data_IF_207289534490
#
_entry.id   IF_207289534490
#
_cell.length_a   1.000
_cell.length_b   1.000
_cell.length_c   1.000
_cell.angle_alpha   90.00
_cell.angle_beta   90.00
_cell.angle_gamma   90.00
#
_symmetry.space_group_name_H-M   'P 1'
#
loop_
_entity.id
_entity.type
_entity.pdbx_description
1 polymer ?
#
# COMPACT_ATOMS: atom_id res chain seq x y z
N UNK A 1 47.77 -33.64 -89.47
CA UNK A 1 47.59 -31.74 -89.45
C UNK A 1 45.74 -32.37 -89.25
N UNK A 2 45.34 -32.88 -87.60
CA UNK A 2 44.33 -32.23 -87.19
C UNK A 2 44.47 -31.72 -86.24
N UNK A 3 43.42 -30.45 -86.05
CA UNK A 3 42.94 -29.86 -84.81
C UNK A 3 41.73 -30.44 -83.91
N UNK A 4 41.44 -30.09 -83.26
CA UNK A 4 40.51 -29.95 -81.84
C UNK A 4 39.11 -30.91 -81.88
N UNK A 5 38.83 -31.88 -80.66
CA UNK A 5 38.09 -30.95 -79.31
C UNK A 5 38.08 -31.44 -78.32
N UNK A 6 38.25 -31.01 -77.36
CA UNK A 6 38.14 -30.91 -76.31
C UNK A 6 36.24 -30.91 -75.55
N UNK A 7 35.86 -31.98 -74.87
CA UNK A 7 34.46 -31.50 -74.39
C UNK A 7 34.47 -30.89 -73.44
N UNK A 8 33.69 -30.01 -72.71
CA UNK A 8 34.09 -29.10 -71.40
C UNK A 8 33.38 -29.56 -70.50
N UNK A 9 34.64 -29.97 -69.25
CA UNK A 9 34.15 -30.33 -67.97
C UNK A 9 33.36 -29.12 -67.42
N UNK A 10 32.10 -28.88 -67.52
CA UNK A 10 31.18 -27.90 -66.83
C UNK A 10 29.88 -28.54 -66.60
N UNK A 11 29.93 -29.63 -66.51
CA UNK A 11 27.96 -30.41 -66.41
C UNK A 11 28.13 -30.86 -64.92
N UNK A 12 28.95 -30.76 -64.68
CA UNK A 12 29.16 -31.61 -62.46
C UNK A 12 28.97 -30.49 -61.55
N UNK A 13 28.52 -29.41 -62.24
CA UNK A 13 28.79 -28.04 -60.58
C UNK A 13 27.20 -27.74 -60.68
N UNK A 14 26.28 -28.14 -61.07
CA UNK A 14 24.44 -27.95 -60.75
C UNK A 14 23.63 -29.46 -60.21
N UNK A 15 24.32 -30.26 -60.05
CA UNK A 15 23.71 -31.32 -59.23
C UNK A 15 22.78 -31.04 -58.14
N UNK A 16 21.82 -31.05 -58.34
CA UNK A 16 20.05 -30.60 -57.35
C UNK A 16 21.01 -31.33 -55.94
N UNK A 17 21.50 -30.84 -54.86
CA UNK A 17 22.15 -31.42 -53.58
C UNK A 17 21.11 -31.35 -52.64
N UNK A 18 20.45 -30.48 -53.08
CA UNK A 18 19.05 -30.19 -52.02
C UNK A 18 18.03 -31.14 -52.40
N UNK A 19 18.10 -32.74 -53.49
CA UNK A 19 17.21 -33.33 -53.40
C UNK A 19 17.44 -34.59 -52.67
N UNK A 20 18.70 -34.55 -52.46
CA UNK A 20 19.52 -35.88 -52.00
C UNK A 20 19.83 -35.57 -50.31
N UNK A 21 18.95 -34.59 -49.78
CA UNK A 21 19.29 -33.96 -48.18
C UNK A 21 17.93 -35.03 -47.34
N UNK A 22 18.54 -35.79 -46.67
CA UNK A 22 17.22 -36.79 -45.81
C UNK A 22 16.49 -35.91 -45.27
N UNK A 23 17.05 -34.53 -44.83
CA UNK A 23 15.80 -33.91 -44.29
C UNK A 23 14.53 -33.08 -45.10
N UNK A 24 15.19 -32.54 -46.71
CA UNK A 24 14.29 -32.54 -47.25
C UNK A 24 13.36 -33.66 -47.93
N UNK A 25 14.02 -34.73 -47.95
CA UNK A 25 13.02 -35.99 -48.11
C UNK A 25 12.15 -36.05 -47.40
N UNK A 26 12.17 -36.29 -46.03
CA UNK A 26 11.72 -36.21 -44.60
C UNK A 26 10.51 -34.80 -44.84
N UNK A 27 11.17 -34.05 -45.12
CA UNK A 27 9.83 -32.84 -45.42
C UNK A 27 8.88 -32.61 -46.01
N UNK A 28 9.58 -33.22 -47.36
CA UNK A 28 8.02 -33.57 -48.64
C UNK A 28 7.28 -34.76 -48.53
N UNK A 29 7.78 -35.41 -47.51
CA UNK A 29 6.86 -37.23 -47.01
C UNK A 29 6.13 -36.47 -46.37
N UNK A 30 6.56 -35.84 -45.37
CA UNK A 30 5.41 -35.02 -43.85
C UNK A 30 4.97 -33.37 -44.30
N UNK A 31 4.98 -33.33 -45.27
CA UNK A 31 4.10 -31.92 -45.72
C UNK A 31 2.99 -31.82 -45.08
N UNK A 32 2.02 -32.69 -45.65
CA UNK A 32 0.82 -32.94 -45.00
C UNK A 32 0.48 -32.53 -43.45
N UNK A 33 1.23 -33.26 -43.05
CA UNK A 33 1.21 -33.38 -41.49
C UNK A 33 1.71 -32.16 -41.21
N UNK A 34 2.52 -31.69 -41.51
CA UNK A 34 3.34 -30.42 -40.82
C UNK A 34 2.08 -29.11 -41.16
N UNK A 35 1.83 -29.29 -42.35
CA UNK A 35 0.85 -27.97 -42.63
C UNK A 35 -0.82 -28.16 -41.55
N UNK A 36 -1.00 -29.39 -41.47
CA UNK A 36 -1.60 -29.72 -40.65
C UNK A 36 -1.54 -29.56 -38.73
N UNK A 37 -0.07 -29.88 -38.25
CA UNK A 37 0.51 -29.29 -36.96
C UNK A 37 0.45 -27.98 -37.31
N UNK A 38 0.89 -27.43 -38.13
CA UNK A 38 1.12 -25.60 -37.97
C UNK A 38 -0.10 -24.96 -38.10
N UNK A 39 -1.65 -25.29 -38.79
CA UNK A 39 -2.71 -24.77 -38.45
C UNK A 39 -3.27 -24.95 -37.01
N UNK A 40 -3.17 -26.55 -36.80
CA UNK A 40 -3.16 -26.76 -35.34
C UNK A 40 -2.63 -25.63 -34.23
N UNK A 41 -1.17 -25.56 -34.33
CA UNK A 41 -0.59 -24.86 -33.27
C UNK A 41 -1.35 -23.00 -33.38
N UNK A 42 -1.04 -22.48 -35.02
CA UNK A 42 -1.92 -21.37 -35.05
C UNK A 42 -3.42 -21.15 -34.38
N UNK A 43 -4.02 -22.37 -34.22
CA UNK A 43 -5.49 -22.11 -33.89
C UNK A 43 -5.28 -22.46 -32.15
N UNK A 44 -4.45 -22.86 -31.64
CA UNK A 44 -4.10 -22.92 -30.21
C UNK A 44 -3.38 -21.81 -29.60
N UNK A 45 -2.42 -21.00 -30.52
CA UNK A 45 -2.10 -20.01 -30.50
C UNK A 45 -3.15 -18.75 -30.13
N UNK A 46 -4.06 -18.74 -31.34
CA UNK A 46 -5.33 -17.91 -31.34
C UNK A 46 -5.75 -18.23 -30.13
N UNK A 47 -6.46 -19.26 -29.44
CA UNK A 47 -7.36 -19.41 -28.32
C UNK A 47 -6.46 -19.15 -27.01
N UNK A 48 -4.91 -19.18 -27.04
CA UNK A 48 -4.36 -18.61 -25.72
C UNK A 48 -4.73 -16.86 -25.96
N UNK A 49 -4.00 -16.65 -27.09
CA UNK A 49 -4.04 -14.87 -27.10
C UNK A 49 -5.43 -13.99 -26.85
N UNK A 50 -6.85 -14.90 -26.87
CA UNK A 50 -7.81 -14.74 -26.77
C UNK A 50 -8.06 -14.59 -25.16
N UNK A 51 -7.63 -16.01 -24.63
CA UNK A 51 -7.60 -16.14 -23.22
C UNK A 51 -7.20 -15.10 -22.40
N UNK A 52 -5.81 -14.76 -22.79
CA UNK A 52 -5.17 -13.47 -21.98
C UNK A 52 -5.43 -12.40 -22.43
N UNK A 53 -5.68 -12.26 -23.42
CA UNK A 53 -6.17 -10.68 -23.19
C UNK A 53 -7.64 -9.98 -22.85
N UNK A 54 -8.59 -11.30 -22.85
CA UNK A 54 -9.61 -11.08 -22.11
C UNK A 54 -9.41 -10.85 -20.67
N UNK A 55 -8.53 -12.03 -20.41
CA UNK A 55 -8.04 -11.45 -18.68
C UNK A 55 -7.41 -10.37 -18.37
N UNK A 56 -6.57 -9.82 -18.88
CA UNK A 56 -5.73 -7.92 -19.08
C UNK A 56 -7.26 -7.17 -19.00
N UNK A 57 -7.95 -7.35 -19.98
CA UNK A 57 -8.96 -5.96 -20.28
C UNK A 57 -9.73 -6.45 -18.73
N UNK A 58 -10.07 -7.60 -18.33
CA UNK A 58 -10.42 -7.96 -16.93
C UNK A 58 -10.36 -7.44 -16.01
N UNK A 59 -9.06 -7.28 -15.74
CA UNK A 59 -8.15 -6.93 -14.81
C UNK A 59 -7.97 -5.52 -14.49
N UNK A 60 -7.62 -4.51 -15.65
CA UNK A 60 -7.88 -3.33 -15.53
C UNK A 60 -9.28 -2.29 -15.18
N UNK A 61 -10.10 -3.38 -15.88
CA UNK A 61 -11.69 -3.04 -15.80
C UNK A 61 -11.96 -2.90 -13.85
N UNK A 62 -11.23 -4.28 -13.26
CA UNK A 62 -11.48 -4.58 -11.83
C UNK A 62 -10.68 -3.35 -11.15
N UNK A 63 -9.55 -2.98 -11.64
CA UNK A 63 -8.69 -2.18 -10.66
C UNK A 63 -9.23 -0.38 -10.93
N UNK A 64 -9.69 -0.38 -11.27
CA UNK A 64 -10.34 1.11 -11.68
C UNK A 64 -12.00 0.99 -11.18
N UNK A 65 -12.62 -0.17 -11.01
CA UNK A 65 -13.74 -0.40 -10.17
C UNK A 65 -13.49 -0.32 -8.68
N UNK A 66 -11.95 -0.90 -8.66
CA UNK A 66 -11.80 -1.30 -7.18
C UNK A 66 -11.35 0.48 -6.22
N UNK A 67 -10.99 0.93 -7.20
CA UNK A 67 -10.58 2.48 -6.72
C UNK A 67 -12.10 3.68 -6.95
N UNK A 68 -12.96 3.22 -7.73
CA UNK A 68 -14.51 3.92 -7.61
C UNK A 68 -15.02 3.52 -6.42
N UNK A 69 -15.29 1.98 -6.19
CA UNK A 69 -15.83 1.58 -4.97
C UNK A 69 -14.90 2.29 -3.50
N UNK A 70 -13.56 2.28 -3.65
CA UNK A 70 -12.44 2.79 -2.14
C UNK A 70 -13.02 4.49 -2.41
N UNK A 71 -13.25 5.11 -3.20
CA UNK A 71 -13.57 6.44 -2.94
C UNK A 71 -15.11 6.67 -2.78
N UNK A 72 -16.18 5.73 -3.37
CA UNK A 72 -17.32 6.11 -2.56
C UNK A 72 -17.91 5.31 -0.97
N UNK A 73 -16.79 4.48 -0.84
CA UNK A 73 -16.43 4.08 0.82
C UNK A 73 -15.87 5.14 1.18
N UNK A 74 -15.11 5.72 1.28
CA UNK A 74 -14.60 6.62 1.78
C UNK A 74 -14.67 8.00 1.48
N UNK A 75 -15.77 8.45 1.08
CA UNK A 75 -16.60 9.57 1.45
C UNK A 75 -16.85 9.94 2.59
N UNK A 76 -16.53 11.29 3.39
CA UNK A 76 -17.08 11.50 4.25
C UNK A 76 -18.49 11.89 4.67
N UNK A 77 -19.56 11.16 5.25
CA UNK A 77 -21.12 11.42 5.50
C UNK A 77 -22.10 10.84 3.65
N UNK A 78 -20.78 9.61 3.42
CA UNK A 78 -22.01 8.75 3.31
C UNK A 78 -23.08 8.21 3.59
N UNK A 79 -24.40 8.03 2.80
CA UNK A 79 -25.05 6.96 3.51
C UNK A 79 -24.61 5.43 4.11
N UNK A 80 -24.99 4.99 4.93
CA UNK A 80 -24.51 3.82 5.73
C UNK A 80 -24.69 2.84 4.85
N UNK A 81 -25.40 2.55 4.09
CA UNK A 81 -25.85 1.47 3.12
C UNK A 81 -25.00 1.52 1.82
N UNK A 82 -24.76 2.56 1.26
CA UNK A 82 -23.98 2.66 0.11
C UNK A 82 -22.53 2.65 0.64
N UNK A 83 -22.43 3.23 1.74
CA UNK A 83 -20.42 2.74 2.02
C UNK A 83 -20.21 1.23 2.43
N UNK A 84 -21.17 0.60 3.06
CA UNK A 84 -21.06 -0.77 3.56
C UNK A 84 -21.07 -1.76 2.08
N UNK A 85 -21.95 -0.91 1.29
CA UNK A 85 -22.09 -2.43 -0.48
C UNK A 85 -20.74 -2.26 -1.13
N UNK A 86 -19.87 -0.60 -1.06
CA UNK A 86 -18.98 -0.01 -1.93
C UNK A 86 -17.91 -0.69 -1.40
N UNK A 87 -17.61 -1.05 0.23
CA UNK A 87 -16.67 -2.14 0.96
C UNK A 87 -17.03 -3.21 0.65
N UNK A 88 -17.59 -3.85 0.46
CA UNK A 88 -18.07 -5.32 0.09
C UNK A 88 -18.12 -5.92 -1.10
N UNK A 89 -18.02 -4.65 -2.16
CA UNK A 89 -17.54 -4.62 -3.14
C UNK A 89 -15.98 -4.34 -3.80
N UNK A 90 -15.58 -4.01 -3.08
CA UNK A 90 -13.85 -3.91 -3.27
C UNK A 90 -13.48 -5.21 -2.48
N UNK A 91 -13.92 -5.76 -1.26
CA UNK A 91 -13.40 -6.97 -1.00
C UNK A 91 -13.71 -8.44 -2.03
N UNK A 92 -14.73 -7.79 -3.08
CA UNK A 92 -14.83 -9.44 -3.73
C UNK A 92 -13.79 -8.30 -4.83
N UNK A 93 -13.68 -7.62 -4.93
CA UNK A 93 -12.07 -7.07 -5.77
C UNK A 93 -11.07 -7.52 -5.89
N UNK A 94 -10.75 -7.34 -4.50
CA UNK A 94 -9.23 -7.47 -3.82
C UNK A 94 -9.33 -9.23 -3.24
N UNK A 95 -10.40 -10.19 -3.38
CA UNK A 95 -10.44 -11.23 -3.56
C UNK A 95 -9.76 -12.10 -4.81
N UNK A 96 -10.30 -11.40 -5.78
CA UNK A 96 -9.54 -11.99 -7.42
C UNK A 96 -8.30 -11.01 -7.42
N UNK A 97 -8.10 -9.74 -6.71
CA UNK A 97 -6.60 -9.56 -6.93
C UNK A 97 -5.61 -9.16 -5.71
N UNK A 98 -5.20 -9.79 -5.20
CA UNK A 98 -4.94 -10.30 -3.79
C UNK A 98 -3.63 -9.05 -3.54
N UNK A 99 -2.80 -8.50 -4.72
CA UNK A 99 -1.87 -7.58 -4.88
C UNK A 99 -2.95 -6.15 -4.19
N UNK A 100 -4.01 -6.21 -4.34
CA UNK A 100 -4.86 -4.91 -4.07
C UNK A 100 -4.94 -4.77 -2.56
N UNK A 101 -4.57 -5.71 -1.71
CA UNK A 101 -4.51 -5.84 -0.22
C UNK A 101 -3.45 -4.45 0.16
N UNK A 102 -2.29 -4.53 -0.58
CA UNK A 102 -0.93 -3.61 -0.16
C UNK A 102 -1.63 -2.10 -0.30
N UNK A 103 -2.36 -2.31 -0.72
CA UNK A 103 -3.03 -0.42 -1.60
C UNK A 103 -4.16 -0.06 -0.43
N UNK A 104 -4.93 -0.90 0.20
CA UNK A 104 -6.34 -0.78 0.25
C UNK A 104 -6.25 -1.11 1.93
N UNK A 105 -5.50 -2.07 2.24
CA UNK A 105 -6.10 -2.89 4.10
C UNK A 105 -6.13 -1.65 5.05
N UNK A 106 -4.93 -1.04 5.00
CA UNK A 106 -4.30 0.20 5.61
C UNK A 106 -5.49 1.26 5.52
N UNK A 107 -6.03 1.59 4.27
CA UNK A 107 -6.88 2.86 4.10
C UNK A 107 -8.47 2.18 5.07
N UNK A 108 -8.71 1.32 4.15
CA UNK A 108 -9.94 0.50 4.95
C UNK A 108 -9.89 0.57 6.56
N UNK A 109 -8.53 0.21 6.96
CA UNK A 109 -8.95 0.14 8.58
C UNK A 109 -8.77 1.97 9.01
N UNK A 110 -8.28 2.23 8.60
CA UNK A 110 -8.16 4.40 9.55
C UNK A 110 -9.28 4.31 9.10
N UNK A 111 -10.30 4.18 7.94
CA UNK A 111 -11.84 5.02 7.81
C UNK A 111 -12.86 4.32 8.85
N UNK A 112 -12.88 3.14 8.44
CA UNK A 112 -13.20 2.08 9.79
C UNK A 112 -13.29 2.44 11.39
N UNK A 113 -11.87 2.69 11.58
CA UNK A 113 -11.23 3.14 13.07
C UNK A 113 -12.14 4.33 13.09
N UNK A 114 -11.95 5.42 11.99
CA UNK A 114 -13.04 6.88 12.19
C UNK A 114 -13.80 6.92 11.81
N UNK A 115 -14.73 6.26 11.75
CA UNK A 115 -15.96 5.58 12.19
C UNK A 115 -16.53 4.60 12.87
N UNK A 116 -15.25 4.60 13.58
CA UNK A 116 -15.97 3.70 15.11
C UNK A 116 -16.33 2.23 14.77
N UNK A 117 -16.07 1.57 13.54
CA UNK A 117 -16.65 0.25 13.00
C UNK A 117 -15.44 -0.56 13.86
N UNK A 118 -14.66 -0.29 15.04
CA UNK A 118 -13.54 -1.17 15.77
C UNK A 118 -13.35 -3.00 14.92
N UNK A 119 -14.60 -3.39 15.24
CA UNK A 119 -14.27 -4.71 14.73
C UNK A 119 -13.71 -4.82 13.40
N UNK A 120 -14.38 -4.32 12.73
CA UNK A 120 -14.48 -4.87 11.13
C UNK A 120 -13.10 -3.64 11.21
N UNK A 121 -12.47 -3.20 11.83
CA UNK A 121 -11.25 -2.61 11.52
C UNK A 121 -10.02 -3.22 11.73
N UNK A 122 -9.89 -4.01 12.42
CA UNK A 122 -9.36 -5.08 13.20
C UNK A 122 -8.43 -6.20 12.50
N UNK A 123 -9.66 -6.97 11.44
CA UNK A 123 -8.88 -7.78 10.22
C UNK A 123 -8.25 -6.88 9.49
N UNK A 124 -8.65 -5.47 8.80
CA UNK A 124 -7.59 -4.83 7.89
C UNK A 124 -6.34 -4.51 8.61
N UNK A 125 -6.23 -3.65 9.58
CA UNK A 125 -5.47 -3.44 10.18
C UNK A 125 -4.08 -4.69 10.54
N UNK A 126 -4.70 -5.43 10.76
CA UNK A 126 -3.95 -6.82 11.46
C UNK A 126 -3.34 -7.64 9.82
N UNK A 127 -4.18 -7.41 8.97
CA UNK A 127 -3.23 -7.88 7.48
C UNK A 127 -2.54 -6.74 6.97
N UNK A 128 -2.62 -5.43 7.32
CA UNK A 128 -1.61 -4.36 6.89
C UNK A 128 -0.18 -4.36 7.75
N UNK A 129 -0.69 -4.74 9.27
CA UNK A 129 0.24 -4.45 9.91
C UNK A 129 1.18 -5.72 9.55
N UNK A 130 0.63 -7.13 9.28
CA UNK A 130 1.71 -8.46 9.42
C UNK A 130 2.36 -7.93 8.04
N UNK A 131 1.64 -7.61 6.85
CA UNK A 131 2.58 -7.54 5.62
C UNK A 131 3.50 -6.64 5.45
N UNK A 132 3.47 -5.69 6.14
CA UNK A 132 4.20 -4.35 6.61
C UNK A 132 5.16 -4.70 7.77
N UNK A 133 5.45 -5.68 8.15
CA UNK A 133 6.23 -5.81 9.87
C UNK A 133 7.47 -5.56 9.21
N UNK A 134 8.15 -5.92 7.74
CA UNK A 134 9.22 -6.40 8.06
C UNK A 134 10.03 -5.38 6.66
N UNK A 135 9.20 -4.42 6.57
CA UNK A 135 9.33 -3.38 5.34
C UNK A 135 9.72 -2.14 6.34
N UNK A 136 8.35 -2.09 7.29
CA UNK A 136 7.95 -0.38 7.74
C UNK A 136 9.23 -0.49 8.72
N UNK A 137 9.86 0.84 9.23
CA UNK A 137 10.74 1.30 10.36
C UNK A 137 9.33 0.93 11.60
N UNK A 138 10.36 0.32 12.82
CA UNK A 138 9.85 -0.17 13.61
C UNK A 138 8.84 0.61 14.19
N UNK A 139 9.09 1.87 14.47
CA UNK A 139 8.36 2.84 14.98
C UNK A 139 7.35 3.29 14.41
N UNK A 140 6.87 3.36 12.91
CA UNK A 140 5.32 3.32 12.32
C UNK A 140 4.93 2.31 12.53
N UNK A 141 5.17 1.27 12.69
CA UNK A 141 4.63 -0.04 13.09
C UNK A 141 4.08 -0.02 14.30
N UNK A 142 4.91 0.25 15.01
CA UNK A 142 4.39 0.63 16.86
C UNK A 142 3.62 1.86 17.02
N UNK A 143 3.64 2.90 16.14
CA UNK A 143 2.50 3.90 16.04
C UNK A 143 1.14 3.44 15.43
N UNK A 144 1.24 2.29 14.48
CA UNK A 144 0.08 1.92 13.60
C UNK A 144 -0.96 0.73 14.82
N UNK A 145 -0.14 0.11 15.49
CA UNK A 145 -0.30 -0.89 16.74
C UNK A 145 -1.11 -0.04 17.28
N UNK A 146 0.02 0.79 18.35
CA UNK A 146 -0.89 1.49 19.20
C UNK A 146 -2.09 2.71 18.88
N UNK A 147 -2.47 2.91 17.88
CA UNK A 147 -3.88 3.00 17.05
C UNK A 147 -4.97 2.46 17.07
N UNK A 148 -4.62 0.84 16.84
CA UNK A 148 -5.32 0.15 16.96
C UNK A 148 -5.99 -0.35 18.90
N UNK A 149 -4.90 -0.20 19.40
CA UNK A 149 -5.19 -0.12 20.81
C UNK A 149 -5.90 0.52 21.32
N UNK A 150 -6.25 1.85 20.81
CA UNK A 150 -7.23 3.28 20.82
C UNK A 150 -8.05 3.33 20.75
N UNK A 151 -8.28 2.33 18.85
CA UNK A 151 -9.59 2.02 18.70
C UNK A 151 -10.63 1.12 19.25
N UNK A 152 -9.89 0.00 19.52
CA UNK A 152 -10.07 -0.84 20.97
C UNK A 152 -10.17 -0.60 22.31
N UNK A 153 -10.42 0.59 22.66
CA UNK A 153 -10.67 1.61 24.06
C UNK A 153 -10.02 1.05 24.90
N UNK A 154 -8.30 0.16 24.64
CA UNK A 154 -7.88 -0.39 25.35
C UNK A 154 -6.59 1.06 26.00
N UNK A 155 -6.68 1.72 26.75
CA UNK A 155 -6.68 3.37 26.60
C UNK A 155 -5.01 2.98 27.54
N UNK A 156 -5.06 2.45 28.58
CA UNK A 156 -3.85 2.26 29.46
C UNK A 156 -2.64 1.78 28.67
N UNK A 157 -3.24 0.37 28.01
CA UNK A 157 -2.07 -0.05 27.29
C UNK A 157 -1.63 0.83 25.78
N UNK A 158 -2.56 1.70 25.70
CA UNK A 158 -1.85 2.46 24.60
C UNK A 158 -1.17 3.49 24.74
N UNK A 159 -0.98 3.62 26.15
CA UNK A 159 -0.44 4.78 26.32
C UNK A 159 0.80 4.59 27.43
N UNK A 160 0.95 3.26 27.79
CA UNK A 160 2.30 2.38 28.07
C UNK A 160 2.92 2.47 26.61
N UNK A 161 2.26 1.96 25.82
CA UNK A 161 3.11 1.86 24.42
C UNK A 161 3.38 3.04 23.80
N UNK A 162 2.97 4.14 23.78
CA UNK A 162 3.44 4.97 23.21
C UNK A 162 4.30 6.19 24.14
N UNK A 163 4.52 6.05 25.26
CA UNK A 163 5.19 6.24 26.12
C UNK A 163 6.89 5.45 25.96
N UNK A 164 6.54 4.51 25.85
CA UNK A 164 7.94 3.54 25.17
C UNK A 164 8.05 4.14 23.84
N UNK A 165 7.39 3.95 22.79
CA UNK A 165 7.62 4.92 21.49
C UNK A 165 8.47 6.33 21.53
N UNK A 166 7.61 7.24 22.45
CA UNK A 166 8.77 8.14 22.59
C UNK A 166 9.84 8.05 23.16
N UNK A 167 10.37 7.55 24.32
CA UNK A 167 12.10 6.77 24.82
C UNK A 167 12.39 6.24 24.11
N UNK A 168 12.21 5.43 22.92
CA UNK A 168 12.45 5.06 21.64
C UNK A 168 13.11 5.89 20.51
N UNK A 169 11.97 7.01 20.20
CA UNK A 169 12.44 7.88 19.64
C UNK A 169 13.19 8.89 20.03
N UNK A 170 13.53 9.48 21.22
CA UNK A 170 14.25 10.37 21.59
C UNK A 170 15.70 9.72 21.43
N UNK A 171 15.54 8.10 21.74
CA UNK A 171 17.16 7.54 22.23
C UNK A 171 17.67 7.26 20.92
N UNK A 172 17.16 7.28 19.37
CA UNK A 172 17.91 6.76 18.20
C UNK A 172 18.79 8.13 18.14
N UNK A 173 20.25 7.57 17.86
CA UNK A 173 21.07 9.22 17.30
C UNK A 173 20.75 9.66 15.91
N UNK A 174 20.61 8.26 15.22
CA UNK A 174 19.85 8.78 13.67
C UNK A 174 18.93 9.82 13.08
N UNK A 175 17.98 9.43 14.21
CA UNK A 175 16.46 10.80 14.18
C UNK A 175 16.15 9.89 13.05
N UNK A 176 16.12 9.29 12.34
CA UNK A 176 15.85 8.35 10.98
C UNK A 176 14.19 8.33 10.76
N UNK A 177 13.59 8.85 11.92
CA UNK A 177 11.90 8.96 11.62
C UNK A 177 11.60 10.45 11.83
N UNK A 178 12.22 11.51 12.32
CA UNK A 178 11.49 12.88 11.66
C UNK A 178 11.07 13.42 13.11
N UNK A 179 10.86 14.27 13.18
CA UNK A 179 10.36 14.80 14.33
C UNK A 179 8.60 15.34 14.00
N UNK A 180 8.11 14.48 12.92
CA UNK A 180 6.85 14.31 12.68
C UNK A 180 6.35 13.57 13.07
N UNK A 181 6.99 12.26 13.50
CA UNK A 181 6.30 11.25 14.16
C UNK A 181 6.39 11.41 15.68
N UNK A 182 7.46 11.90 16.01
CA UNK A 182 7.38 12.23 17.43
C UNK A 182 6.54 13.66 17.89
N UNK A 183 5.84 14.56 16.96
CA UNK A 183 4.84 15.12 16.86
C UNK A 183 3.56 14.48 17.21
N UNK A 184 3.34 13.31 16.05
CA UNK A 184 2.09 12.78 16.16
C UNK A 184 1.88 12.17 17.75
N UNK A 185 2.63 11.54 17.92
CA UNK A 185 3.44 10.60 19.34
C UNK A 185 2.59 11.38 20.35
N UNK A 186 3.50 12.64 20.85
CA UNK A 186 2.99 13.20 21.84
C UNK A 186 1.53 13.65 21.58
N UNK A 187 1.14 14.22 20.43
CA UNK A 187 -0.58 14.64 20.52
C UNK A 187 -1.02 13.66 21.22
N UNK A 188 -1.18 12.06 20.96
CA UNK A 188 -1.31 11.22 21.27
C UNK A 188 -1.49 10.58 22.91
N UNK A 189 -0.24 10.68 23.30
CA UNK A 189 0.06 10.50 24.57
C UNK A 189 -0.49 11.73 25.52
N UNK A 190 -0.63 12.57 25.28
CA UNK A 190 -1.38 13.77 25.93
C UNK A 190 -2.82 13.85 25.31
N UNK A 191 -3.79 13.09 24.24
CA UNK A 191 -4.75 12.63 24.63
C UNK A 191 -5.27 11.79 25.09
N UNK A 192 -4.82 10.85 25.14
CA UNK A 192 -4.78 9.26 26.16
C UNK A 192 -4.08 9.36 27.86
N UNK A 193 -3.57 10.90 27.96
CA UNK A 193 -3.08 10.89 29.68
C UNK A 193 -5.10 11.79 29.95
N UNK A 194 -5.48 12.48 28.76
CA UNK A 194 -6.73 13.85 28.90
C UNK A 194 -7.51 12.27 29.28
N UNK A 195 -8.00 11.25 27.94
CA UNK A 195 -9.02 10.51 28.46
C UNK A 195 -8.94 9.58 29.84
N UNK A 196 -7.87 9.88 29.95
CA UNK A 196 -7.76 8.55 31.75
C UNK A 196 -7.72 9.37 32.74
N UNK A 197 -7.73 10.85 32.64
CA UNK A 197 -7.79 11.69 33.50
C UNK A 197 -6.47 12.57 34.63
N UNK A 198 -5.67 12.18 33.70
CA UNK A 198 -3.98 11.82 34.47
C UNK A 198 -3.09 13.46 34.12
N UNK A 199 -4.13 14.38 34.49
CA UNK A 199 -4.29 15.75 34.05
C UNK A 199 -2.66 16.61 34.68
N UNK A 200 -2.41 15.69 35.28
CA UNK A 200 -0.46 16.36 35.58
C UNK A 200 0.57 15.81 34.49
N UNK A 201 0.43 14.31 34.15
CA UNK A 201 1.39 14.04 33.24
C UNK A 201 0.90 14.77 31.86
N UNK A 202 -0.28 14.95 31.36
CA UNK A 202 -1.08 15.72 30.41
C UNK A 202 -0.36 17.24 29.83
N UNK A 203 -0.41 17.54 31.44
CA UNK A 203 0.31 19.14 31.42
C UNK A 203 1.88 19.11 31.10
N UNK A 204 2.50 18.14 31.57
CA UNK A 204 3.78 17.55 31.42
C UNK A 204 4.26 18.02 29.73
N UNK A 205 3.07 17.05 29.10
CA UNK A 205 3.38 16.54 27.99
C UNK A 205 3.29 17.87 27.11
N UNK A 206 1.98 18.84 27.55
CA UNK A 206 1.64 19.62 26.48
C UNK A 206 2.53 20.36 26.51
N UNK A 207 3.51 21.00 28.03
CA UNK A 207 4.59 21.86 28.08
C UNK A 207 5.87 21.49 27.32
N UNK A 208 5.88 19.61 26.76
CA UNK A 208 7.18 19.49 26.25
C UNK A 208 6.89 20.00 24.73
N UNK A 209 5.36 19.68 24.57
CA UNK A 209 5.04 20.12 23.14
C UNK A 209 5.22 21.36 22.76
N UNK A 210 5.17 22.17 23.62
CA UNK A 210 5.46 23.95 23.57
C UNK A 210 6.67 24.13 23.48
N UNK A 211 7.33 23.54 24.15
CA UNK A 211 9.29 23.63 24.07
C UNK A 211 9.86 23.40 22.59
N UNK A 212 9.08 22.09 21.95
CA UNK A 212 9.83 21.69 20.73
C UNK A 212 9.25 22.50 19.54
N UNK A 213 7.64 22.83 19.67
CA UNK A 213 7.47 23.96 18.84
C UNK A 213 7.96 25.18 18.91
N UNK A 214 8.60 25.43 19.98
CA UNK A 214 9.45 27.37 19.84
C UNK A 214 11.16 26.86 19.12
N UNK A 215 11.16 26.01 19.43
CA UNK A 215 12.18 25.30 18.70
C UNK A 215 13.09 25.11 17.44
N UNK A 216 13.52 26.25 17.23
CA UNK A 216 13.93 26.16 15.43
C UNK A 216 14.52 25.08 14.69
N UNK A 217 14.81 23.91 15.37
CA UNK A 217 15.99 22.74 15.44
C UNK A 217 14.86 21.71 14.95
N UNK A 218 13.47 22.05 15.75
CA UNK A 218 12.05 20.92 15.66
C UNK A 218 11.10 21.32 14.33
N UNK A 219 11.11 21.54 13.46
CA UNK A 219 10.26 22.51 12.63
C UNK A 219 9.39 21.85 12.28
N UNK A 220 9.05 20.44 12.51
CA UNK A 220 7.97 19.33 12.10
C UNK A 220 6.04 19.88 13.44
N UNK A 221 7.22 20.54 14.40
CA UNK A 221 5.73 20.75 15.37
C UNK A 221 5.24 21.99 14.81
N UNK A 222 5.92 23.05 14.01
CA UNK A 222 4.75 24.00 13.51
C UNK A 222 4.19 23.57 12.30
N UNK A 223 4.82 22.77 11.50
CA UNK A 223 3.73 22.11 10.53
C UNK A 223 2.80 21.29 10.52
N UNK A 224 3.25 20.34 11.84
CA UNK A 224 1.60 19.62 12.17
C UNK A 224 0.93 20.55 13.01
N UNK A 225 0.81 21.51 13.45
CA UNK A 225 0.44 22.48 13.88
C UNK A 225 -0.44 23.30 13.13
N UNK A 226 0.05 23.54 11.81
CA UNK A 226 -0.22 24.24 10.36
C UNK A 226 -1.69 23.83 9.94
N UNK A 227 -1.60 22.25 10.40
CA UNK A 227 -2.22 20.80 8.93
C UNK A 227 -3.92 20.77 10.23
N UNK A 228 -3.39 21.19 11.51
CA UNK A 228 -4.85 20.98 12.58
C UNK A 228 -5.43 22.27 12.43
N UNK A 229 -6.54 22.71 11.96
CA UNK A 229 -6.85 23.91 12.00
C UNK A 229 -8.43 23.30 11.89
N UNK A 230 -9.66 23.81 12.77
CA UNK A 230 -10.95 23.61 12.55
C UNK A 230 -11.78 25.19 12.84
N UNK A 231 -12.07 25.82 11.56
CA UNK A 231 -12.61 27.21 11.70
C UNK A 231 -10.94 27.83 11.71
N UNK A 232 -11.51 28.62 13.31
CA UNK A 232 -10.50 29.56 13.43
C UNK A 232 -9.30 28.90 14.75
N UNK A 233 -9.71 27.53 14.81
CA UNK A 233 -8.97 26.99 15.98
C UNK A 233 -8.35 26.63 15.03
N UNK A 234 -6.36 26.82 15.58
CA UNK A 234 -5.23 25.36 15.20
C UNK A 234 -5.14 25.44 16.78
N UNK A 235 -4.24 23.78 16.41
CA UNK A 235 -4.05 23.00 17.16
C UNK A 235 -2.96 23.62 18.50
N UNK A 236 -2.48 24.75 18.11
CA UNK A 236 -1.79 25.86 19.06
C UNK A 236 -2.79 26.05 19.87
N UNK A 237 -3.31 27.42 19.50
CA UNK A 237 -4.37 27.72 20.13
C UNK A 237 -5.32 26.41 21.32
N UNK A 238 -5.57 25.19 20.75
CA UNK A 238 -6.19 24.10 21.79
C UNK A 238 -5.51 24.11 22.55
N UNK A 239 -3.83 23.90 22.83
CA UNK A 239 -3.22 23.24 23.22
C UNK A 239 -2.46 24.37 24.65
N UNK A 240 -2.45 25.62 24.12
CA UNK A 240 -2.54 26.83 25.57
C UNK A 240 -3.75 26.97 25.90
N UNK A 241 -5.07 26.50 25.31
CA UNK A 241 -6.32 26.94 26.22
C UNK A 241 -6.39 25.67 27.08
N UNK A 242 -5.64 24.67 26.66
CA UNK A 242 -5.97 23.52 27.15
C UNK A 242 -4.97 23.12 28.97
N UNK A 243 -3.47 23.65 28.62
CA UNK A 243 -2.94 23.98 29.67
C UNK A 243 -3.20 24.93 30.92
N UNK A 244 -3.81 25.63 30.15
CA UNK A 244 -4.55 27.50 30.81
C UNK A 244 -5.83 26.52 32.00
N UNK A 245 -6.28 25.84 31.48
CA UNK A 245 -7.54 25.12 31.97
C UNK A 245 -6.67 24.04 33.49
N UNK A 246 -5.79 23.23 33.12
CA UNK A 246 -5.20 21.91 33.82
C UNK A 246 -4.07 22.85 35.18
N UNK A 247 -3.86 24.24 34.79
CA UNK A 247 -3.25 25.12 35.83
C UNK A 247 -4.69 25.30 37.31
N UNK A 248 -6.01 25.45 36.49
CA UNK A 248 -6.71 25.76 37.54
C UNK A 248 -7.59 24.38 38.25
N UNK A 249 -7.09 23.19 37.89
CA UNK A 249 -7.71 22.08 38.09
C UNK A 249 -6.40 21.38 39.35
N UNK A 250 -5.57 21.96 38.98
CA UNK A 250 -4.02 22.00 39.45
C UNK A 250 -4.26 22.76 41.44
N UNK A 251 -4.91 23.98 41.46
CA UNK A 251 -5.76 24.65 42.57
C UNK A 251 -6.62 24.76 43.57
N UNK A 252 -7.43 23.47 42.48
CA UNK A 252 -9.47 23.19 43.46
C UNK A 252 -8.75 22.06 44.08
#
# INVERSE_FOLDING_TARGET
MTKHNTPSDIDHLTGNSWEENSFVQWLSQYRKHLIVALLAAAILIFFIVRLVSNSELQSEKDYLTADKEFLLFARPNAEANLSQDSLAKLQAIMQRHPDLHAKYDGLIAQILLIRQQTPEAITFANLALDRTSNENQPYYTAYAQTSLLIGQQNYTEALDKAQKLQENLLADPKHAYGDTLLAFNLLRIASLQQQLGLAKEEKQTWTTWQQLFNDPSHPAFKEVSEHFQHGKVSLHHFIQAREASLKNIAKS
#
